data_IF_564866310162
#
_entry.id   IF_564866310162
#
_cell.length_a   1.000
_cell.length_b   1.000
_cell.length_c   1.000
_cell.angle_alpha   90.00
_cell.angle_beta   90.00
_cell.angle_gamma   90.00
#
_symmetry.space_group_name_H-M   'P 1'
#
loop_
_entity.id
_entity.type
_entity.pdbx_description
1 polymer ?
#
# COMPACT_ATOMS: atom_id res chain seq x y z
N UNK A 1 -18.30 -8.85 -4.84
CA UNK A 1 -17.28 -9.00 -5.83
C UNK A 1 -16.55 -8.10 -6.77
N UNK A 2 -15.49 -7.72 -5.85
CA UNK A 2 -14.69 -6.50 -6.23
C UNK A 2 -13.19 -7.32 -6.47
N UNK A 3 -13.19 -6.58 -8.11
CA UNK A 3 -10.90 -7.09 -8.45
C UNK A 3 -10.64 -5.79 -7.30
N UNK A 4 -9.66 -6.37 -6.75
CA UNK A 4 -8.56 -5.51 -6.56
C UNK A 4 -7.40 -4.76 -7.50
N UNK A 5 -7.29 -3.37 -7.05
CA UNK A 5 -6.43 -2.83 -8.09
C UNK A 5 -5.33 -2.30 -6.70
N UNK A 6 -4.01 -2.54 -8.18
CA UNK A 6 -2.53 -2.76 -7.32
C UNK A 6 -2.38 -1.65 -6.80
N UNK A 7 -1.50 -1.36 -5.63
CA UNK A 7 -1.10 -0.05 -5.43
C UNK A 7 0.08 0.31 -5.13
N UNK A 8 0.62 1.06 -5.86
CA UNK A 8 2.48 1.08 -5.54
C UNK A 8 2.82 1.85 -4.30
N UNK A 9 3.63 1.51 -3.61
CA UNK A 9 4.64 2.44 -2.30
C UNK A 9 5.09 3.26 -3.03
N UNK A 10 4.90 4.60 -2.58
CA UNK A 10 5.39 5.86 -2.82
C UNK A 10 6.53 6.06 -1.49
N UNK A 11 5.85 5.99 -0.27
CA UNK A 11 6.78 6.59 0.93
C UNK A 11 6.73 5.62 2.23
N UNK A 12 7.44 5.21 2.73
CA UNK A 12 7.24 4.79 3.94
C UNK A 12 7.73 5.59 5.08
N UNK A 13 6.67 5.25 6.41
CA UNK A 13 6.96 6.11 7.40
C UNK A 13 6.74 4.80 8.58
N UNK A 14 7.33 4.08 8.49
CA UNK A 14 7.55 3.16 9.61
C UNK A 14 6.52 1.91 9.33
N UNK A 15 5.48 2.05 10.18
CA UNK A 15 4.26 1.34 10.30
C UNK A 15 3.39 1.66 9.29
N UNK A 16 3.10 2.82 8.39
CA UNK A 16 2.48 3.39 7.79
C UNK A 16 3.22 3.90 6.54
N UNK A 17 2.38 3.51 5.32
CA UNK A 17 2.75 3.60 3.72
C UNK A 17 1.83 4.86 3.34
N UNK A 18 2.35 5.38 2.17
CA UNK A 18 1.76 6.36 1.18
C UNK A 18 1.67 5.37 0.18
N UNK A 19 0.77 4.77 -0.61
CA UNK A 19 0.59 4.05 -1.88
C UNK A 19 -0.25 4.94 -2.41
N UNK A 20 -0.03 4.53 -4.13
CA UNK A 20 -0.89 5.65 -5.59
C UNK A 20 -1.47 4.34 -6.24
N UNK A 21 -2.51 4.98 -6.29
CA UNK A 21 -3.62 4.12 -7.58
C UNK A 21 -4.06 4.82 -8.85
N UNK A 22 -3.61 5.01 -9.20
CA UNK A 22 -4.55 5.66 -10.57
C UNK A 22 -4.43 7.59 -10.48
N UNK A 23 -3.48 7.86 -9.92
CA UNK A 23 -3.07 8.84 -9.47
C UNK A 23 -4.01 9.56 -8.01
N UNK A 24 -4.53 8.71 -7.49
CA UNK A 24 -5.05 8.86 -6.31
C UNK A 24 -3.84 8.89 -5.30
N UNK A 25 -3.71 9.13 -3.62
CA UNK A 25 -2.68 8.81 -2.78
C UNK A 25 -3.87 8.36 -1.48
N UNK A 26 -3.01 7.62 -0.68
CA UNK A 26 -3.58 6.91 -0.08
C UNK A 26 -3.02 6.32 1.07
N UNK A 27 -3.08 6.91 2.58
CA UNK A 27 -1.92 6.27 3.81
C UNK A 27 -2.25 4.91 3.98
N UNK A 28 -1.98 3.80 4.03
CA UNK A 28 -2.02 2.60 4.87
C UNK A 28 -1.13 2.04 6.12
N UNK A 29 -2.35 1.28 6.37
CA UNK A 29 -1.58 0.79 8.16
C UNK A 29 -0.85 -0.83 7.34
N UNK A 30 0.85 -0.73 7.62
CA UNK A 30 1.44 -2.08 7.29
C UNK A 30 1.49 -2.96 8.67
N UNK A 31 0.90 -2.81 9.52
CA UNK A 31 0.69 -3.80 11.11
C UNK A 31 0.45 -4.77 10.44
N UNK A 32 -0.66 -5.42 10.07
CA UNK A 32 -1.38 -6.34 9.44
C UNK A 32 0.11 -7.28 8.35
N UNK A 33 0.71 -6.64 7.77
CA UNK A 33 2.04 -7.24 6.50
C UNK A 33 2.48 -8.29 7.58
N UNK A 34 2.40 -9.69 6.70
CA UNK A 34 3.41 -10.97 7.09
C UNK A 34 4.73 -10.64 6.81
N UNK A 35 5.50 -9.86 6.14
CA UNK A 35 6.64 -9.69 5.52
C UNK A 35 6.73 -8.07 5.92
N UNK A 36 8.12 -8.14 5.59
CA UNK A 36 8.68 -6.41 5.22
C UNK A 36 8.30 -6.20 4.01
N UNK A 37 8.11 -4.89 3.56
CA UNK A 37 7.72 -3.73 2.19
C UNK A 37 8.81 -2.77 1.86
N UNK A 38 8.92 -2.81 0.76
CA UNK A 38 10.04 -1.56 -0.22
C UNK A 38 9.28 -0.61 -0.95
N UNK A 39 10.05 0.17 -0.81
CA UNK A 39 9.69 1.57 -1.73
C UNK A 39 9.25 0.67 -3.13
N UNK A 40 8.52 1.22 -3.76
CA UNK A 40 7.93 0.51 -5.33
C UNK A 40 7.61 -0.79 -5.41
N UNK A 41 7.02 -1.45 -4.09
CA UNK A 41 6.61 -2.45 -3.85
C UNK A 41 5.11 -2.29 -4.61
N UNK A 42 4.22 -3.16 -4.92
CA UNK A 42 2.96 -3.29 -5.36
C UNK A 42 1.93 -3.89 -3.87
N UNK A 43 0.86 -3.30 -3.92
CA UNK A 43 0.41 -4.00 -2.22
C UNK A 43 -1.16 -4.00 -2.95
N UNK A 44 -1.96 -4.57 -1.98
CA UNK A 44 -3.59 -4.97 -1.95
C UNK A 44 -3.86 -4.29 -0.91
N UNK A 45 -4.79 -3.17 -1.03
CA UNK A 45 -5.44 -2.86 0.45
C UNK A 45 -6.56 -3.07 0.35
N UNK A 46 -7.39 -3.20 1.67
CA UNK A 46 -8.44 -3.48 1.77
C UNK A 46 -8.64 -2.69 3.66
N UNK A 47 -10.09 -2.97 2.99
CA UNK A 47 -10.38 -1.97 4.89
C UNK A 47 -11.04 -3.26 5.72
#
# INVERSE_FOLDING_TARGET
MCLAIPSKIIELEGFMATVEVGGARKSVSLQLMPEDVALGDYVLVHA
#
